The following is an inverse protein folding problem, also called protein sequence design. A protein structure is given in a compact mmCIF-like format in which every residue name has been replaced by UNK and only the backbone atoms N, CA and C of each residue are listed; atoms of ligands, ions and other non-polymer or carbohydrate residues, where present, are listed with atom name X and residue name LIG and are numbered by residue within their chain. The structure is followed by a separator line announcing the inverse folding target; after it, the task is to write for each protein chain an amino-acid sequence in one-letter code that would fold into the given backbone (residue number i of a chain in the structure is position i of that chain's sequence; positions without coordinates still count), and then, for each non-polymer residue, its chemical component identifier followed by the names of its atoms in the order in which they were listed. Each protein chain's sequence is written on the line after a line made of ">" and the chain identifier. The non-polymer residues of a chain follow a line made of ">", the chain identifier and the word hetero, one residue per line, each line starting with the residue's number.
data_IF_970667234339
#
_entry.id   IF_970667234339
#
_cell.length_a   1.000
_cell.length_b   1.000
_cell.length_c   1.000
_cell.angle_alpha   90.00
_cell.angle_beta   90.00
_cell.angle_gamma   90.00
#
_symmetry.space_group_name_H-M   'P 1'
#
loop_
_entity.id
_entity.type
_entity.pdbx_description
1 polymer ?
#
# COMPACT_ATOMS: atom_id res chain seq x y z
N UNK A 1 -13.03 20.53 -11.48
CA UNK A 1 -12.37 18.83 -11.67
C UNK A 1 -13.59 17.83 -11.08
N UNK A 2 -14.32 16.62 -11.40
CA UNK A 2 -14.88 16.09 -10.94
C UNK A 2 -13.34 14.99 -9.96
N UNK A 3 -13.52 14.95 -8.58
CA UNK A 3 -12.65 14.38 -7.57
C UNK A 3 -12.60 12.89 -8.28
N UNK A 4 -11.75 12.20 -8.85
CA UNK A 4 -12.35 10.96 -8.92
C UNK A 4 -11.13 10.14 -7.89
N UNK A 5 -11.97 10.08 -6.87
CA UNK A 5 -11.54 8.97 -5.41
C UNK A 5 -11.13 7.51 -5.63
N UNK A 6 -9.60 7.19 -5.02
CA UNK A 6 -9.27 6.46 -5.73
C UNK A 6 -10.36 5.00 -4.34
N UNK A 7 -10.83 4.52 -5.08
CA UNK A 7 -11.53 3.51 -4.61
C UNK A 7 -10.65 3.13 -3.02
N UNK A 8 -11.20 2.69 -1.78
CA UNK A 8 -10.67 1.92 -0.73
C UNK A 8 -10.24 0.60 -0.61
N UNK A 9 -8.86 0.56 -0.99
CA UNK A 9 -8.44 -0.68 -0.26
C UNK A 9 -8.72 -0.88 1.12
N UNK A 10 -8.89 -2.23 1.54
CA UNK A 10 -9.02 -2.87 2.66
C UNK A 10 -8.80 -4.54 2.56
N UNK A 11 -7.40 -4.64 3.21
CA UNK A 11 -7.03 -5.83 3.12
C UNK A 11 -7.26 -6.84 4.23
N UNK A 12 -7.69 -7.93 4.43
CA UNK A 12 -7.77 -9.14 5.10
C UNK A 12 -6.49 -9.10 5.72
N UNK A 13 -6.37 -9.32 7.31
CA UNK A 13 -5.42 -9.74 8.06
C UNK A 13 -4.16 -10.26 7.49
N UNK A 14 -4.99 -11.28 6.91
CA UNK A 14 -3.91 -12.42 6.39
C UNK A 14 -2.92 -12.15 5.21
N UNK A 15 -3.54 -10.97 4.60
CA UNK A 15 -2.85 -10.23 3.48
C UNK A 15 -2.21 -9.45 4.00
N UNK A 16 -2.18 -8.83 4.72
CA UNK A 16 -1.19 -7.88 5.21
C UNK A 16 0.03 -8.49 5.79
N UNK A 17 0.08 -9.65 6.59
CA UNK A 17 1.23 -9.99 6.92
C UNK A 17 1.91 -11.19 6.05
N UNK A 18 1.02 -11.04 4.83
CA UNK A 18 2.08 -11.61 4.04
C UNK A 18 2.70 -10.31 3.08
N UNK A 19 2.13 -9.55 3.13
CA UNK A 19 2.96 -8.24 2.77
C UNK A 19 3.96 -7.80 3.42
N UNK A 20 3.53 -8.04 4.56
CA UNK A 20 5.00 -7.31 5.84
C UNK A 20 6.13 -8.52 5.65
N UNK A 21 5.81 -10.08 5.48
CA UNK A 21 6.62 -10.89 5.17
C UNK A 21 7.42 -10.67 3.90
N UNK A 22 6.73 -10.48 3.16
CA UNK A 22 7.04 -10.03 1.60
C UNK A 22 8.23 -9.21 1.42
N UNK A 23 8.02 -7.76 2.28
CA UNK A 23 9.41 -6.34 2.68
C UNK A 23 10.19 -7.14 3.22
N UNK A 24 10.11 -7.50 4.28
CA UNK A 24 11.24 -8.42 5.55
C UNK A 24 12.13 -9.15 4.44
N UNK A 25 11.66 -9.50 3.89
CA UNK A 25 12.27 -10.78 3.01
C UNK A 25 13.90 -10.39 2.20
N UNK A 26 14.79 -10.29 2.72
CA UNK A 26 16.01 -9.79 1.75
C UNK A 26 16.43 -10.82 0.45
N UNK A 27 15.16 -11.72 0.21
CA UNK A 27 15.93 -11.91 -1.24
C UNK A 27 14.63 -11.51 -2.29
N UNK A 28 13.67 -10.39 -1.56
CA UNK A 28 12.64 -9.58 -2.41
C UNK A 28 13.20 -8.89 -3.06
N UNK A 29 13.05 -8.74 -4.31
CA UNK A 29 13.40 -7.98 -5.13
C UNK A 29 12.97 -6.23 -5.03
N UNK A 30 13.69 -5.22 -5.18
CA UNK A 30 12.97 -3.79 -4.84
C UNK A 30 11.86 -3.72 -4.93
N UNK A 31 11.77 -3.60 -6.33
CA UNK A 31 10.85 -3.08 -7.17
C UNK A 31 9.59 -3.82 -6.49
N UNK A 32 9.39 -4.63 -6.06
CA UNK A 32 8.33 -5.84 -5.28
C UNK A 32 8.21 -5.29 -3.62
N UNK A 33 9.23 -5.24 -3.23
CA UNK A 33 8.78 -4.56 -1.55
C UNK A 33 8.24 -2.87 -1.80
N UNK A 34 8.66 -2.04 -3.09
CA UNK A 34 8.05 -1.32 -2.59
C UNK A 34 6.43 -1.15 -2.73
N UNK A 35 6.39 -1.71 -4.09
CA UNK A 35 4.76 -1.83 -4.06
C UNK A 35 4.15 -2.75 -3.02
N UNK A 36 4.62 -3.29 -2.27
CA UNK A 36 3.99 -3.93 -1.12
C UNK A 36 3.67 -2.34 -0.06
N UNK A 37 4.72 -2.28 0.35
CA UNK A 37 4.52 -1.01 0.78
C UNK A 37 3.42 -0.09 0.84
N UNK A 38 3.58 0.17 -0.48
CA UNK A 38 2.57 1.40 -0.89
C UNK A 38 1.02 0.23 -1.16
N UNK A 39 1.09 -0.56 -0.81
CA UNK A 39 -0.33 -1.51 -0.73
C UNK A 39 -0.73 -1.20 0.36
N UNK A 40 0.13 -1.61 1.54
CA UNK A 40 -0.14 -1.19 3.04
C UNK A 40 -0.21 -0.25 3.77
N UNK A 41 0.33 0.86 2.86
CA UNK A 41 0.09 2.27 3.55
C UNK A 41 -0.93 2.54 2.58
N UNK A 42 -1.90 2.26 1.30
CA UNK A 42 -3.03 2.18 0.89
C UNK A 42 -4.21 1.89 1.96
N UNK A 43 -3.95 1.13 2.51
CA UNK A 43 -4.73 0.31 3.38
C UNK A 43 -5.12 0.68 4.45
N UNK A 44 -4.20 1.42 5.28
CA UNK A 44 -4.19 1.92 6.65
C UNK A 44 -4.70 3.25 6.04
N UNK A 45 -5.36 3.39 4.87
CA UNK A 45 -6.04 4.78 4.52
C UNK A 45 -5.35 5.81 4.08
N UNK A 46 -4.07 5.59 3.07
CA UNK A 46 -3.20 6.10 2.67
C UNK A 46 -3.41 6.94 1.67
N UNK A 47 -4.06 6.66 0.68
CA UNK A 47 -4.43 6.92 -0.16
C UNK A 47 -5.35 8.61 -0.40
N UNK A 48 -5.94 8.97 0.84
CA UNK A 48 -6.35 9.83 0.46
C UNK A 48 -5.65 11.22 1.36
N UNK A 49 -4.36 10.57 1.70
CA UNK A 49 -3.44 12.01 2.61
C UNK A 49 -2.23 12.35 1.79
N UNK A 50 -2.50 11.28 0.81
CA UNK A 50 -1.13 12.37 -0.28
C UNK A 50 -1.61 12.66 -1.18
N UNK A 51 -2.92 13.07 -1.12
CA UNK A 51 -3.56 14.20 -1.86
C UNK A 51 -3.30 15.33 -1.44
N UNK A 52 -2.58 15.81 -0.57
CA UNK A 52 -2.13 17.19 0.32
C UNK A 52 -0.52 17.34 0.11
N UNK A 53 -0.15 17.32 -0.63
CA UNK A 53 0.88 17.90 -0.98
C UNK A 53 1.03 18.43 -2.66
N UNK A 54 1.07 19.63 -2.78
CA UNK A 54 1.35 20.36 -4.28
C UNK A 54 -0.30 20.72 -4.20
#
# INVERSE_FOLDING_TARGET
>A
MPRLAPKELKLEAKKREHLEKLINRHTTEQQIALRAKIVLLADEGGASHLCNKY
#
